data_IF_059963362470
#
_entry.id   IF_059963362470
#
_cell.length_a   1.000
_cell.length_b   1.000
_cell.length_c   1.000
_cell.angle_alpha   90.00
_cell.angle_beta   90.00
_cell.angle_gamma   90.00
#
_symmetry.space_group_name_H-M   'P 1'
#
loop_
_entity.id
_entity.type
_entity.pdbx_description
1 polymer ?
#
# COMPACT_ATOMS: atom_id res chain seq x y z
N UNK A 1 1.93 -31.80 -28.06
CA UNK A 1 0.97 -31.13 -26.81
C UNK A 1 -0.50 -31.73 -27.10
N UNK A 2 -1.18 -31.97 -28.04
CA UNK A 2 -2.36 -33.21 -27.59
C UNK A 2 -2.37 -34.14 -27.23
N UNK A 3 -1.12 -35.33 -26.79
CA UNK A 3 -0.30 -36.22 -26.03
C UNK A 3 -0.47 -35.81 -24.86
N UNK A 4 -0.13 -34.44 -24.23
CA UNK A 4 0.17 -34.06 -23.21
C UNK A 4 1.77 -34.74 -22.19
N UNK A 5 2.70 -35.15 -23.40
CA UNK A 5 4.42 -35.43 -22.93
C UNK A 5 4.66 -35.01 -21.89
N UNK A 6 5.40 -34.98 -20.99
CA UNK A 6 6.47 -34.21 -19.88
C UNK A 6 7.17 -33.48 -20.86
N UNK A 7 7.96 -34.04 -22.08
CA UNK A 7 9.15 -33.33 -22.62
C UNK A 7 8.60 -32.51 -23.95
N UNK A 8 7.31 -32.17 -24.12
CA UNK A 8 6.53 -31.12 -24.81
C UNK A 8 6.72 -29.98 -23.97
N UNK A 9 6.02 -30.25 -22.83
CA UNK A 9 6.60 -28.90 -21.72
C UNK A 9 7.50 -27.86 -21.44
N UNK A 10 8.64 -28.90 -21.12
CA UNK A 10 10.33 -28.46 -21.35
C UNK A 10 10.47 -27.60 -22.65
N UNK A 11 10.38 -28.48 -23.94
CA UNK A 11 10.70 -27.11 -25.48
C UNK A 11 9.55 -26.47 -25.78
N UNK A 12 7.89 -26.71 -24.87
CA UNK A 12 7.31 -25.22 -25.21
C UNK A 12 7.24 -24.02 -24.66
N UNK A 13 8.11 -24.62 -23.24
CA UNK A 13 8.89 -23.33 -22.25
C UNK A 13 10.07 -22.36 -22.49
N UNK A 14 11.14 -23.18 -23.43
CA UNK A 14 12.07 -22.45 -23.98
C UNK A 14 11.32 -21.97 -25.59
N UNK A 15 10.65 -22.31 -26.24
CA UNK A 15 9.97 -21.22 -27.48
C UNK A 15 9.07 -19.99 -26.96
N UNK A 16 8.46 -20.04 -25.77
CA UNK A 16 7.63 -19.17 -25.82
C UNK A 16 8.64 -18.13 -25.00
N UNK A 17 9.58 -18.53 -24.53
CA UNK A 17 10.85 -17.30 -23.75
C UNK A 17 11.08 -16.41 -24.94
N UNK A 18 11.03 -15.17 -24.47
CA UNK A 18 11.00 -13.96 -25.67
C UNK A 18 9.90 -13.76 -26.48
N UNK A 19 8.80 -14.60 -26.89
CA UNK A 19 8.14 -14.48 -27.87
C UNK A 19 6.71 -13.57 -27.37
N UNK A 20 6.87 -12.67 -27.60
CA UNK A 20 5.57 -12.08 -27.42
C UNK A 20 4.16 -12.29 -28.21
N UNK A 21 3.09 -12.34 -27.07
CA UNK A 21 1.50 -12.53 -27.87
C UNK A 21 0.80 -11.72 -27.35
N UNK A 22 -0.13 -11.07 -28.45
CA UNK A 22 -0.79 -9.84 -28.41
C UNK A 22 -2.33 -10.49 -28.11
N UNK A 23 -2.93 -10.02 -27.02
CA UNK A 23 -4.26 -10.44 -26.08
C UNK A 23 -5.28 -9.22 -27.19
N UNK A 24 -6.61 -9.52 -27.13
CA UNK A 24 -7.75 -8.34 -27.36
C UNK A 24 -9.04 -9.42 -27.48
N UNK A 25 -9.75 -8.49 -26.79
CA UNK A 25 -11.38 -8.16 -26.23
C UNK A 25 -11.96 -7.51 -27.34
N UNK A 26 -13.08 -8.02 -27.80
CA UNK A 26 -13.91 -7.33 -28.48
C UNK A 26 -15.10 -6.56 -27.47
N UNK A 27 -15.62 -5.21 -27.87
CA UNK A 27 -15.41 -4.95 -29.05
C UNK A 27 -14.12 -3.91 -28.30
N UNK A 28 -13.08 -3.90 -29.31
CA UNK A 28 -11.90 -3.09 -29.04
C UNK A 28 -12.22 -1.49 -30.09
N UNK A 29 -12.28 -0.60 -28.38
CA UNK A 29 -12.97 0.76 -28.38
C UNK A 29 -11.98 1.76 -28.68
N UNK A 30 -10.89 1.33 -28.39
CA UNK A 30 -9.18 1.97 -28.77
C UNK A 30 -7.85 1.12 -28.44
N UNK A 31 -7.26 2.00 -28.68
CA UNK A 31 -5.76 1.14 -29.11
C UNK A 31 -5.08 -0.23 -27.71
N UNK A 32 -5.83 0.40 -26.48
CA UNK A 32 -5.02 -0.48 -25.57
C UNK A 32 -5.86 -1.40 -25.44
N UNK A 33 -6.92 -1.92 -26.19
CA UNK A 33 -7.80 -3.02 -25.73
C UNK A 33 -6.98 -3.98 -26.83
N UNK A 34 -5.66 -3.92 -27.82
CA UNK A 34 -4.74 -4.88 -28.00
C UNK A 34 -3.49 -4.68 -27.71
N UNK A 35 -3.02 -5.89 -27.08
CA UNK A 35 -1.68 -5.51 -25.50
C UNK A 35 -0.98 -6.46 -26.04
N UNK A 36 0.52 -6.19 -26.01
CA UNK A 36 1.46 -7.51 -25.95
C UNK A 36 1.81 -8.12 -24.62
N UNK A 37 1.93 -9.31 -24.34
CA UNK A 37 2.13 -10.02 -23.30
C UNK A 37 3.48 -10.99 -23.35
N UNK A 38 4.47 -11.16 -22.23
CA UNK A 38 5.13 -12.52 -22.36
C UNK A 38 4.79 -13.47 -21.95
N UNK A 39 4.31 -14.45 -22.48
CA UNK A 39 3.35 -15.80 -22.24
C UNK A 39 4.65 -16.43 -20.62
N UNK A 40 3.37 -17.14 -19.51
CA UNK A 40 3.91 -17.68 -18.68
C UNK A 40 2.96 -19.15 -18.92
N UNK A 41 3.57 -20.29 -18.86
CA UNK A 41 2.81 -21.55 -18.90
C UNK A 41 2.32 -21.28 -17.19
N UNK A 42 1.13 -22.20 -17.73
CA UNK A 42 0.15 -22.41 -16.48
C UNK A 42 -0.92 -23.35 -16.45
N UNK A 43 -1.41 -24.07 -15.48
CA UNK A 43 -2.51 -25.48 -15.66
C UNK A 43 -3.53 -24.55 -15.48
N UNK A 44 -4.31 -25.25 -16.33
CA UNK A 44 -5.96 -25.07 -16.73
C UNK A 44 -5.93 -24.93 -18.51
N UNK A 45 -7.47 -24.24 -18.38
CA UNK A 45 -7.85 -24.16 -19.92
C UNK A 45 -8.32 -22.59 -19.48
N UNK A 46 -7.88 -21.72 -18.87
CA UNK A 46 -7.80 -20.04 -18.88
C UNK A 46 -7.36 -19.27 -19.21
N UNK A 47 -6.94 -18.00 -19.70
CA UNK A 47 -6.24 -17.17 -19.72
C UNK A 47 -6.01 -16.47 -17.83
N UNK A 48 -4.80 -16.43 -17.29
CA UNK A 48 -4.57 -15.73 -16.00
C UNK A 48 -4.03 -14.17 -16.62
N UNK A 49 -5.03 -13.37 -16.83
CA UNK A 49 -4.82 -11.93 -17.25
C UNK A 49 -4.08 -11.24 -15.87
N UNK A 50 -3.28 -10.28 -16.05
CA UNK A 50 -2.83 -9.49 -15.12
C UNK A 50 -3.68 -8.69 -14.58
N UNK A 51 -4.40 -8.16 -13.23
CA UNK A 51 -5.74 -7.39 -13.45
C UNK A 51 -5.70 -6.05 -13.36
N UNK A 52 -4.23 -5.50 -12.97
CA UNK A 52 -4.32 -4.03 -13.80
C UNK A 52 -4.62 -3.68 -14.98
N UNK A 53 -4.61 -4.76 -15.95
CA UNK A 53 -4.83 -4.30 -17.64
C UNK A 53 -6.45 -4.57 -17.90
N UNK A 54 -7.18 -5.29 -17.27
CA UNK A 54 -8.80 -5.34 -17.28
C UNK A 54 -9.72 -4.09 -17.22
N UNK A 55 -8.80 -2.82 -16.51
CA UNK A 55 -9.79 -1.51 -17.07
C UNK A 55 -9.38 -1.43 -18.34
N UNK A 56 -8.07 -1.51 -19.22
CA UNK A 56 -7.91 -1.20 -20.02
C UNK A 56 -8.79 -1.85 -21.24
N UNK A 57 -8.66 -3.30 -21.09
CA UNK A 57 -9.65 -4.33 -22.14
C UNK A 57 -10.92 -4.29 -21.89
N UNK A 58 -11.37 -3.48 -20.65
CA UNK A 58 -13.29 -3.62 -20.15
C UNK A 58 -12.92 -5.12 -19.71
N UNK A 59 -12.29 -5.61 -19.43
CA UNK A 59 -12.56 -7.79 -19.25
C UNK A 59 -13.16 -7.35 -17.64
N UNK A 60 -13.62 -8.20 -17.42
CA UNK A 60 -13.79 -9.05 -16.29
C UNK A 60 -13.80 -10.30 -16.51
N UNK A 61 -13.87 -11.46 -15.00
CA UNK A 61 -13.55 -12.81 -15.03
C UNK A 61 -14.94 -13.74 -14.61
N UNK A 62 -15.80 -13.10 -15.81
CA UNK A 62 -17.45 -13.85 -15.46
C UNK A 62 -17.48 -14.94 -16.69
N UNK A 63 -16.21 -14.88 -17.82
CA UNK A 63 -16.34 -15.92 -18.69
C UNK A 63 -16.02 -15.03 -19.97
N UNK A 64 -15.64 -13.19 -19.77
CA UNK A 64 -15.03 -13.18 -21.02
C UNK A 64 -14.38 -13.76 -21.63
N UNK A 65 -14.16 -13.42 -23.14
CA UNK A 65 -13.35 -14.42 -23.87
C UNK A 65 -12.25 -13.10 -24.55
N UNK A 66 -10.79 -13.79 -25.15
CA UNK A 66 -10.04 -12.57 -25.83
C UNK A 66 -9.62 -13.45 -26.91
N UNK A 67 -9.26 -12.91 -27.79
CA UNK A 67 -8.24 -13.51 -29.20
C UNK A 67 -6.77 -13.20 -28.62
N UNK A 68 -5.87 -14.28 -29.08
CA UNK A 68 -4.79 -14.63 -29.05
C UNK A 68 -4.25 -14.43 -30.56
N UNK A 69 -3.49 -13.64 -30.08
CA UNK A 69 -2.49 -13.53 -31.62
C UNK A 69 -0.80 -13.94 -31.66
N UNK A 70 -0.44 -14.61 -32.05
CA UNK A 70 0.78 -15.08 -32.04
C UNK A 70 2.14 -13.98 -33.92
N UNK A 71 2.97 -13.12 -33.66
CA UNK A 71 3.46 -12.46 -34.25
C UNK A 71 4.32 -13.32 -34.54
N UNK A 72 4.53 -13.62 -36.10
CA UNK A 72 5.04 -14.56 -37.16
C UNK A 72 6.52 -13.92 -37.17
N UNK A 73 6.53 -12.83 -37.78
CA UNK A 73 7.58 -12.24 -38.66
C UNK A 73 8.55 -11.31 -37.07
N UNK A 74 9.82 -11.42 -37.55
CA UNK A 74 10.61 -10.96 -36.70
C UNK A 74 10.66 -8.89 -36.53
N UNK A 75 9.86 -8.82 -37.42
CA UNK A 75 9.77 -6.79 -37.41
C UNK A 75 8.50 -6.77 -36.83
N UNK A 76 7.10 -8.05 -36.64
CA UNK A 76 5.94 -8.05 -35.86
C UNK A 76 6.33 -8.11 -34.63
N UNK A 77 7.37 -9.22 -34.16
CA UNK A 77 7.68 -9.53 -32.68
C UNK A 77 8.30 -8.50 -32.11
N UNK A 78 9.01 -7.39 -32.92
CA UNK A 78 9.89 -6.19 -32.41
C UNK A 78 8.75 -5.20 -32.00
N UNK A 79 7.53 -4.90 -32.86
CA UNK A 79 6.41 -4.39 -32.96
C UNK A 79 5.80 -4.06 -31.67
N UNK A 80 5.65 -5.74 -31.25
CA UNK A 80 5.08 -6.07 -30.31
C UNK A 80 5.44 -5.72 -28.72
N UNK A 81 7.29 -6.13 -28.66
CA UNK A 81 8.11 -5.45 -27.64
C UNK A 81 7.92 -4.17 -27.49
N UNK A 82 8.34 -3.46 -28.79
CA UNK A 82 8.64 -1.87 -28.62
C UNK A 82 7.33 -1.23 -28.51
N UNK A 83 6.19 -0.91 -29.14
CA UNK A 83 4.79 -0.98 -29.14
C UNK A 83 3.54 -0.90 -28.34
N UNK A 84 3.74 -2.49 -28.21
CA UNK A 84 2.27 -2.56 -27.61
C UNK A 84 2.60 -3.75 -26.44
N UNK A 85 3.64 -3.82 -26.28
CA UNK A 85 3.60 -4.42 -24.36
C UNK A 85 3.31 -3.63 -23.87
N UNK A 86 2.42 -4.30 -22.72
CA UNK A 86 1.88 -3.74 -21.68
C UNK A 86 2.09 -2.34 -20.48
N UNK A 87 3.85 -3.05 -20.18
CA UNK A 87 4.59 -2.07 -19.18
C UNK A 87 4.80 -0.55 -20.14
N UNK A 88 5.07 -0.63 -21.24
CA UNK A 88 5.07 0.72 -22.20
C UNK A 88 3.70 1.10 -22.83
N UNK A 89 2.26 1.27 -22.23
CA UNK A 89 1.18 1.40 -21.91
C UNK A 89 0.16 2.12 -21.23
N UNK A 90 1.29 2.34 -20.20
CA UNK A 90 0.57 3.17 -18.97
C UNK A 90 -0.30 4.16 -19.04
N UNK A 91 0.02 5.05 -19.89
CA UNK A 91 -0.67 6.03 -20.45
C UNK A 91 -1.83 5.96 -21.41
N UNK A 92 -3.22 7.01 -21.31
CA UNK A 92 -4.30 7.08 -21.53
C UNK A 92 -3.86 8.15 -22.58
N UNK A 93 -4.44 7.90 -24.11
CA UNK A 93 -4.45 8.65 -25.11
C UNK A 93 -4.84 10.00 -25.32
N UNK A 94 -5.89 9.68 -24.34
CA UNK A 94 -6.73 10.08 -24.65
C UNK A 94 -6.78 12.12 -23.67
N UNK A 95 -5.70 11.80 -22.46
CA UNK A 95 -5.44 12.35 -21.35
C UNK A 95 -4.06 12.72 -20.45
N UNK A 96 -3.43 11.90 -21.05
CA UNK A 96 -2.14 11.43 -20.80
C UNK A 96 -2.09 10.77 -19.26
N UNK A 97 -3.02 10.29 -18.98
CA UNK A 97 -3.20 10.11 -17.25
C UNK A 97 -3.13 8.45 -17.19
N UNK A 98 -2.57 7.65 -15.92
CA UNK A 98 -2.11 6.36 -16.16
C UNK A 98 -3.94 5.62 -16.36
N UNK A 99 -3.53 4.63 -17.30
CA UNK A 99 -4.72 3.46 -17.26
C UNK A 99 -4.23 2.93 -16.29
N UNK A 100 -3.12 2.25 -16.29
CA UNK A 100 -3.36 1.18 -15.03
C UNK A 100 -3.50 1.55 -13.58
N UNK A 101 -4.48 1.56 -13.53
CA UNK A 101 -4.58 2.09 -11.67
C UNK A 101 -5.53 1.29 -11.16
N UNK A 102 -4.65 0.77 -9.75
CA UNK A 102 -5.70 -0.21 -8.67
C UNK A 102 -6.85 0.24 -8.03
N UNK A 103 -7.26 -0.67 -8.16
CA UNK A 103 -8.72 -0.78 -8.07
C UNK A 103 -9.63 -1.64 -6.91
N UNK A 104 -10.61 -1.27 -6.50
CA UNK A 104 -10.90 -2.67 -5.10
C UNK A 104 -10.56 -3.04 -4.89
N UNK A 105 -10.32 -4.17 -4.33
CA UNK A 105 -9.34 -4.69 -3.12
C UNK A 105 -8.02 -4.01 -3.17
N UNK A 106 -7.17 -3.30 -4.17
CA UNK A 106 -6.20 -3.07 -3.75
C UNK A 106 -6.30 -1.81 -3.41
N UNK A 107 -7.11 -0.72 -3.82
CA UNK A 107 -7.42 0.35 -3.16
C UNK A 107 -7.87 0.22 -1.33
N UNK A 108 -8.77 -0.78 -1.39
CA UNK A 108 -8.94 -0.75 0.16
C UNK A 108 -8.00 -1.60 1.37
N UNK A 109 -6.41 -2.23 0.73
CA UNK A 109 -5.33 -2.71 0.75
C UNK A 109 -4.81 -1.62 1.67
N UNK A 110 -4.40 -0.61 0.53
CA UNK A 110 -3.81 0.71 0.66
C UNK A 110 -4.41 1.56 2.04
N UNK A 111 -5.72 1.65 1.04
CA UNK A 111 -6.35 2.40 2.12
C UNK A 111 -6.33 2.33 3.83
N UNK A 112 -6.84 0.90 4.30
CA UNK A 112 -6.56 0.34 5.44
C UNK A 112 -5.20 0.50 6.06
N UNK A 113 -4.13 0.00 5.09
CA UNK A 113 -2.57 0.57 5.41
C UNK A 113 -2.61 1.81 6.00
N UNK A 114 -3.18 2.57 5.27
CA UNK A 114 -2.53 4.18 5.61
C UNK A 114 -3.42 4.85 6.39
N UNK A 115 -4.35 4.35 7.49
CA UNK A 115 -5.15 4.72 7.93
C UNK A 115 -4.26 4.78 9.27
N UNK A 116 -4.67 6.29 9.80
CA UNK A 116 -4.69 6.63 11.24
C UNK A 116 -6.05 5.98 12.44
N UNK A 117 -5.38 5.52 13.21
CA UNK A 117 -6.69 5.32 14.39
C UNK A 117 -6.13 4.26 15.87
N UNK A 118 -6.60 5.38 17.08
CA UNK A 118 -6.38 5.02 18.07
C UNK A 118 -6.32 3.46 18.03
N UNK A 119 -5.82 2.93 19.05
CA UNK A 119 -5.94 1.45 19.88
C UNK A 119 -7.16 1.64 20.50
N UNK A 120 -8.03 0.60 20.15
CA UNK A 120 -9.52 0.71 21.13
C UNK A 120 -9.59 -1.20 21.73
N UNK A 121 -9.33 -0.90 22.75
CA UNK A 121 -9.28 -2.31 23.42
C UNK A 121 -11.33 -3.07 24.23
N UNK A 122 -11.75 -2.10 23.96
CA UNK A 122 -12.66 -2.50 24.29
C UNK A 122 -13.59 -3.88 24.01
N UNK A 123 -13.33 -4.66 23.16
CA UNK A 123 -13.63 -5.67 22.74
C UNK A 123 -12.73 -6.74 22.99
N UNK A 124 -11.66 -7.12 24.27
CA UNK A 124 -10.84 -7.70 24.44
C UNK A 124 -10.87 -8.13 26.21
N UNK A 125 -11.21 -9.01 26.15
CA UNK A 125 -12.64 -9.98 26.79
C UNK A 125 -11.95 -9.48 28.81
N UNK A 126 -10.77 -9.28 28.64
CA UNK A 126 -10.20 -9.27 30.87
C UNK A 126 -9.80 -7.17 30.64
N UNK A 127 -10.27 -6.49 29.42
CA UNK A 127 -10.10 -5.11 28.98
C UNK A 127 -10.99 -4.31 30.29
N UNK A 128 -10.17 -4.13 31.46
CA UNK A 128 -11.19 -3.11 32.38
C UNK A 128 -10.33 -1.51 32.49
N UNK A 129 -10.92 -0.50 32.54
CA UNK A 129 -10.46 0.85 32.76
C UNK A 129 -10.15 1.06 34.26
N UNK A 130 -8.89 1.86 34.88
CA UNK A 130 -8.52 1.98 35.88
C UNK A 130 -9.23 3.00 37.03
N UNK A 131 -9.93 3.52 35.54
CA UNK A 131 -11.23 4.62 36.29
C UNK A 131 -12.53 4.78 35.38
N UNK A 132 -13.26 5.48 35.90
CA UNK A 132 -14.51 5.65 34.68
C UNK A 132 -14.70 7.09 34.28
N UNK A 133 -13.04 7.85 34.51
CA UNK A 133 -13.05 9.11 34.30
C UNK A 133 -12.27 9.04 32.61
N UNK A 134 -12.91 10.02 31.86
CA UNK A 134 -12.60 10.39 30.33
C UNK A 134 -12.05 11.36 30.35
N UNK A 135 -10.82 11.29 29.45
CA UNK A 135 -9.60 11.92 29.19
C UNK A 135 -9.82 12.61 27.63
N UNK A 136 -10.06 13.74 27.62
CA UNK A 136 -10.30 14.49 26.00
C UNK A 136 -8.88 15.20 26.42
N UNK A 137 -7.60 15.57 27.03
CA UNK A 137 -6.82 16.33 26.19
C UNK A 137 -5.78 16.04 26.96
N UNK A 138 -4.60 15.27 25.86
CA UNK A 138 -3.27 14.55 25.81
C UNK A 138 -2.30 15.99 27.00
N UNK A 139 -2.57 16.98 27.13
CA UNK A 139 -1.54 17.58 28.41
C UNK A 139 -1.98 17.09 29.74
N UNK A 140 -3.45 17.00 29.82
CA UNK A 140 -4.06 16.81 30.99
C UNK A 140 -3.95 15.06 31.35
N UNK A 141 -3.74 14.00 30.29
CA UNK A 141 -3.26 13.10 30.48
C UNK A 141 -1.78 13.08 30.75
N UNK A 142 -1.26 13.73 30.57
CA UNK A 142 0.72 13.67 30.72
C UNK A 142 0.76 14.32 31.88
N UNK A 143 -0.08 14.70 32.76
CA UNK A 143 -0.51 15.54 34.28
C UNK A 143 -0.40 14.04 35.19
N UNK A 144 -1.24 13.46 34.61
CA UNK A 144 -1.79 12.67 35.65
C UNK A 144 -1.14 10.81 35.16
N UNK A 145 0.30 10.68 34.03
CA UNK A 145 0.84 9.97 34.37
C UNK A 145 2.20 10.30 34.56
N UNK A 146 2.40 11.60 35.19
CA UNK A 146 3.75 12.25 35.63
C UNK A 146 3.64 11.78 36.75
N UNK A 147 5.13 11.28 37.43
CA UNK A 147 4.83 10.48 39.00
C UNK A 147 5.17 12.07 39.83
N UNK A 148 4.36 12.47 41.07
CA UNK A 148 4.34 13.54 42.12
C UNK A 148 6.08 13.59 42.52
N UNK A 149 6.41 14.94 42.68
CA UNK A 149 8.20 14.64 43.02
C UNK A 149 8.07 14.47 44.47
N UNK A 150 7.10 14.39 45.59
CA UNK A 150 7.05 13.97 46.63
C UNK A 150 6.68 13.17 47.38
N UNK A 151 5.88 12.02 46.13
CA UNK A 151 5.46 10.82 46.69
C UNK A 151 6.11 9.74 45.68
N UNK A 152 6.41 10.11 44.40
CA UNK A 152 7.29 9.03 43.74
C UNK A 152 6.02 7.74 42.70
N UNK A 153 5.01 8.86 43.19
CA UNK A 153 3.61 7.94 42.40
C UNK A 153 2.87 8.58 41.15
N UNK A 154 2.56 8.27 40.40
CA UNK A 154 1.84 8.56 39.61
C UNK A 154 0.04 8.40 39.37
N UNK A 155 -0.77 9.39 39.55
CA UNK A 155 -2.25 8.82 39.58
C UNK A 155 -2.23 7.54 38.74
N UNK A 156 -1.92 7.45 36.84
CA UNK A 156 -1.74 6.49 36.39
C UNK A 156 -0.86 6.08 36.27
N UNK A 157 -0.76 4.80 35.30
CA UNK A 157 0.44 3.85 34.97
C UNK A 157 0.18 4.58 33.43
N UNK A 158 1.49 4.46 32.41
CA UNK A 158 1.44 4.41 30.94
C UNK A 158 0.90 3.35 30.28
N UNK A 159 0.86 2.36 30.86
CA UNK A 159 -0.10 0.91 30.50
C UNK A 159 -1.37 0.99 30.84
N UNK A 160 -1.92 1.41 31.49
CA UNK A 160 -3.28 1.18 32.56
C UNK A 160 -4.55 1.81 31.48
N UNK A 161 -5.82 0.97 31.38
CA UNK A 161 -6.34 1.26 30.60
C UNK A 161 -7.56 2.49 30.83
N UNK A 162 -7.55 3.42 30.40
CA UNK A 162 -8.22 4.49 31.04
C UNK A 162 -9.33 4.54 29.06
N UNK A 163 -10.69 5.39 29.58
CA UNK A 163 -11.06 6.17 28.90
C UNK A 163 -11.08 7.38 27.94
N UNK A 164 -10.48 7.56 26.78
CA UNK A 164 -10.11 8.46 25.93
C UNK A 164 -11.34 9.07 24.78
N UNK A 165 -11.74 10.77 24.99
CA UNK A 165 -12.71 10.74 23.52
C UNK A 165 -11.54 10.76 22.51
N UNK A 166 -11.84 10.65 21.62
CA UNK A 166 -11.20 10.96 20.24
C UNK A 166 -11.78 11.88 19.54
N UNK A 167 -11.40 13.27 19.67
CA UNK A 167 -11.90 14.02 18.74
C UNK A 167 -11.98 14.23 17.35
N UNK A 168 -10.97 13.57 16.92
CA UNK A 168 -10.70 13.54 15.51
C UNK A 168 -11.59 12.33 14.70
N UNK A 169 -12.15 11.45 15.66
CA UNK A 169 -13.14 9.94 15.16
C UNK A 169 -14.93 10.26 15.73
N UNK A 170 -15.31 11.50 15.36
CA UNK A 170 -16.47 11.73 15.90
C UNK A 170 -16.76 11.98 17.61
N UNK A 171 -15.65 12.43 18.41
CA UNK A 171 -15.95 12.67 19.70
C UNK A 171 -16.36 11.06 20.07
N UNK A 172 -15.36 10.06 19.67
CA UNK A 172 -15.61 8.28 19.74
C UNK A 172 -15.34 8.40 21.34
N UNK A 173 -15.94 7.83 22.12
CA UNK A 173 -14.75 6.88 23.28
C UNK A 173 -13.92 5.83 23.22
N UNK A 174 -13.09 5.69 23.18
CA UNK A 174 -12.03 4.66 23.37
C UNK A 174 -11.54 3.91 24.20
N UNK A 175 -11.34 2.81 24.70
CA UNK A 175 -10.35 2.26 26.06
C UNK A 175 -8.92 2.48 25.09
N UNK A 176 -8.16 2.61 25.78
CA UNK A 176 -6.69 3.16 24.88
C UNK A 176 -5.87 3.28 26.79
N UNK A 177 -4.72 3.02 25.90
CA UNK A 177 -3.61 3.12 26.94
C UNK A 177 -2.66 4.68 26.80
N UNK A 178 -2.10 5.22 27.81
CA UNK A 178 -1.54 6.73 28.39
C UNK A 178 -0.79 6.46 27.02
N UNK A 179 0.33 5.53 26.71
CA UNK A 179 1.35 5.06 25.91
C UNK A 179 0.69 5.32 24.37
N UNK A 180 -0.45 4.86 23.95
CA UNK A 180 -0.81 4.84 23.19
C UNK A 180 -0.89 6.26 22.28
N UNK A 181 -1.47 6.78 22.58
CA UNK A 181 -1.73 8.26 22.53
C UNK A 181 -0.06 8.93 22.51
N UNK A 182 1.36 8.97 23.62
CA UNK A 182 2.36 9.76 23.57
C UNK A 182 3.08 8.72 22.42
N UNK A 183 2.77 7.75 22.10
CA UNK A 183 3.55 7.17 20.96
C UNK A 183 4.69 6.02 21.31
N UNK A 184 4.73 5.26 21.21
CA UNK A 184 6.27 4.11 21.26
C UNK A 184 7.34 4.84 20.01
N UNK A 185 8.91 4.74 20.62
CA UNK A 185 9.52 4.81 20.17
C UNK A 185 10.45 3.66 19.33
N UNK A 186 10.96 3.54 18.77
CA UNK A 186 11.50 2.54 18.09
C UNK A 186 13.06 3.00 16.90
N UNK A 187 14.21 2.29 17.68
CA UNK A 187 15.36 2.86 16.47
C UNK A 187 15.56 2.63 15.19
N UNK A 188 14.13 1.56 14.77
CA UNK A 188 14.07 1.10 13.12
C UNK A 188 13.24 0.56 13.18
N UNK A 189 12.64 0.96 11.82
CA UNK A 189 11.12 0.15 10.95
C UNK A 189 11.20 -1.38 11.42
N UNK A 190 12.17 -1.93 11.19
CA UNK A 190 12.60 -3.49 11.58
C UNK A 190 11.92 -4.18 12.97
N UNK A 191 12.29 -3.26 14.32
CA UNK A 191 11.70 -3.51 16.00
C UNK A 191 10.49 -2.49 15.80
N UNK A 192 9.69 -1.90 15.07
CA UNK A 192 8.88 -1.39 14.82
C UNK A 192 7.53 -2.85 14.24
N UNK A 193 8.35 -3.15 13.17
CA UNK A 193 7.54 -4.66 12.70
C UNK A 193 7.63 -5.62 13.76
N UNK A 194 8.78 -5.98 14.33
CA UNK A 194 8.95 -7.12 15.52
C UNK A 194 7.81 -6.49 16.81
N UNK A 195 7.13 -5.78 17.02
CA UNK A 195 6.84 -4.99 18.17
C UNK A 195 4.70 -5.27 17.66
N UNK A 196 5.06 -4.90 16.00
CA UNK A 196 3.45 -5.53 15.69
C UNK A 196 3.08 -6.69 15.36
N UNK A 197 4.39 -8.15 15.27
CA UNK A 197 3.94 -9.19 15.17
C UNK A 197 3.99 -9.85 16.58
N UNK A 198 4.55 -9.23 17.72
CA UNK A 198 4.41 -9.52 18.90
C UNK A 198 2.96 -8.99 19.60
N UNK A 199 2.02 -8.26 18.86
CA UNK A 199 0.88 -7.48 19.18
C UNK A 199 0.74 -6.48 20.23
N UNK A 200 1.90 -5.71 20.42
CA UNK A 200 2.32 -4.64 20.70
C UNK A 200 2.00 -3.59 20.62
N UNK A 201 1.41 -2.91 19.51
CA UNK A 201 1.25 -2.10 19.15
C UNK A 201 0.38 -2.88 17.67
N UNK A 202 -0.38 -1.17 16.86
CA UNK A 202 -0.92 -1.58 15.42
C UNK A 202 -0.60 -1.27 14.03
N UNK A 203 -0.93 -1.21 13.01
CA UNK A 203 -0.50 -0.79 11.59
C UNK A 203 -0.96 0.64 11.63
N UNK A 204 -2.19 1.13 12.77
CA UNK A 204 -2.63 2.42 12.44
C UNK A 204 -2.48 3.43 13.85
N UNK A 205 -1.92 2.86 14.66
CA UNK A 205 -1.57 3.56 15.40
C UNK A 205 -0.20 4.71 15.89
N UNK A 206 0.01 5.93 16.18
CA UNK A 206 1.43 6.82 16.11
C UNK A 206 2.01 5.97 16.55
N UNK A 207 3.32 6.33 16.14
CA UNK A 207 4.97 5.92 16.69
C UNK A 207 5.74 6.74 16.32
N UNK A 208 7.04 6.47 17.13
CA UNK A 208 8.04 7.76 16.81
C UNK A 208 9.32 6.35 16.26
N UNK A 209 9.46 6.76 14.92
CA UNK A 209 11.00 6.01 14.47
C UNK A 209 11.98 7.19 13.77
N UNK A 210 13.03 6.00 14.68
CA UNK A 210 14.38 7.31 14.01
C UNK A 210 14.74 6.79 12.70
N UNK A 211 15.09 7.96 11.94
CA UNK A 211 15.32 7.95 10.78
C UNK A 211 16.58 8.61 10.20
N UNK A 212 17.44 8.46 9.21
CA UNK A 212 18.90 9.19 8.49
C UNK A 212 18.46 9.60 7.46
N UNK A 213 18.64 10.55 7.20
CA UNK A 213 18.84 11.09 5.71
C UNK A 213 20.14 11.65 5.64
N UNK A 214 19.91 12.03 4.06
CA UNK A 214 21.21 12.93 3.60
C UNK A 214 21.00 13.90 2.93
N UNK A 215 21.10 15.14 3.06
CA UNK A 215 20.75 16.18 2.20
C UNK A 215 21.52 16.69 0.84
N UNK A 216 20.61 17.45 0.27
CA UNK A 216 21.83 17.78 -1.62
C UNK A 216 22.65 18.50 -0.90
N UNK A 217 22.82 18.78 0.50
CA UNK A 217 24.59 19.83 0.48
C UNK A 217 25.40 19.08 1.13
N UNK A 218 24.91 17.19 1.21
CA UNK A 218 25.74 16.26 2.00
C UNK A 218 26.03 16.46 3.22
N UNK A 219 24.95 17.32 3.86
CA UNK A 219 24.94 17.11 5.46
C UNK A 219 23.78 15.95 5.86
N UNK A 220 24.34 15.32 6.66
CA UNK A 220 23.69 14.35 7.72
C UNK A 220 22.34 14.53 8.60
N UNK A 221 21.49 14.32 8.72
CA UNK A 221 20.30 14.82 9.24
C UNK A 221 19.53 13.68 10.14
N UNK A 222 19.40 13.49 11.37
CA UNK A 222 18.73 12.36 12.17
C UNK A 222 17.98 12.98 13.33
N UNK A 223 17.04 12.17 13.11
CA UNK A 223 16.11 12.08 14.19
C UNK A 223 14.57 11.58 14.10
N UNK A 224 13.62 11.28 15.25
CA UNK A 224 12.47 10.91 15.33
C UNK A 224 11.68 11.73 14.35
N UNK A 225 10.80 10.28 13.51
CA UNK A 225 10.00 10.89 13.19
C UNK A 225 8.75 10.53 13.79
N UNK A 226 7.31 11.13 13.86
CA UNK A 226 5.96 10.84 14.22
C UNK A 226 5.50 9.91 12.86
N UNK A 227 4.95 8.76 12.82
CA UNK A 227 3.90 8.06 11.63
C UNK A 227 3.43 7.17 12.62
N UNK A 228 2.83 6.23 11.17
CA UNK A 228 2.24 4.52 11.88
C UNK A 228 3.26 3.75 10.76
N UNK A 229 2.73 2.61 11.46
CA UNK A 229 3.71 1.75 10.64
C UNK A 229 2.90 0.89 9.13
N UNK A 230 2.22 0.98 9.19
CA UNK A 230 1.27 0.95 8.07
C UNK A 230 1.73 2.35 6.85
N UNK A 231 2.28 3.42 7.36
CA UNK A 231 2.70 4.47 6.58
C UNK A 231 4.12 4.51 6.14
N UNK A 232 4.97 3.80 7.06
CA UNK A 232 6.45 3.25 6.77
C UNK A 232 6.27 1.91 5.89
N UNK A 233 5.36 0.87 5.38
CA UNK A 233 5.70 -0.35 4.94
C UNK A 233 4.89 0.23 3.59
N UNK A 234 4.03 1.45 3.34
CA UNK A 234 3.73 1.76 2.24
C UNK A 234 4.52 2.93 1.80
N UNK A 235 5.59 3.29 2.28
CA UNK A 235 6.44 4.31 1.85
C UNK A 235 7.77 3.22 1.58
N UNK A 236 7.97 2.07 1.95
CA UNK A 236 8.92 1.52 1.24
C UNK A 236 9.07 0.73 -0.13
N UNK A 237 7.65 0.70 -0.37
CA UNK A 237 7.41 0.15 -1.96
C UNK A 237 7.42 2.06 -2.65
N UNK A 238 7.21 2.92 -2.02
CA UNK A 238 7.25 4.08 -2.98
C UNK A 238 8.51 4.73 -3.12
N UNK A 239 8.70 5.73 -4.55
CA UNK A 239 9.80 6.16 -4.18
C UNK A 239 9.84 7.43 -3.94
N UNK A 240 11.26 7.88 -2.62
CA UNK A 240 11.13 9.05 -1.66
C UNK A 240 11.51 10.38 -2.18
N UNK A 241 11.78 10.35 -3.78
CA UNK A 241 11.53 11.43 -4.89
C UNK A 241 10.46 12.07 -5.22
N UNK A 242 9.55 11.82 -5.06
CA UNK A 242 7.78 12.29 -5.87
C UNK A 242 7.84 14.09 -6.07
N UNK A 243 8.09 14.49 -4.51
CA UNK A 243 8.52 15.96 -4.66
C UNK A 243 6.88 16.42 -3.88
N UNK A 244 6.16 15.24 -3.10
CA UNK A 244 5.17 15.68 -1.92
C UNK A 244 5.44 16.52 -0.82
N UNK A 245 7.27 16.26 -0.50
CA UNK A 245 7.69 17.05 0.48
C UNK A 245 9.00 18.09 0.23
N UNK A 246 9.08 18.73 0.44
CA UNK A 246 10.13 19.91 0.01
C UNK A 246 11.33 19.58 1.44
N UNK A 247 12.17 19.21 0.61
CA UNK A 247 13.27 18.30 1.28
C UNK A 247 14.33 19.77 1.48
N UNK A 248 14.00 20.98 1.06
CA UNK A 248 15.21 21.86 1.70
C UNK A 248 15.59 22.00 2.93
N UNK A 249 14.40 21.56 3.58
CA UNK A 249 14.45 21.41 5.13
C UNK A 249 14.99 20.53 5.90
N UNK A 250 16.31 20.76 7.50
CA UNK A 250 16.48 19.64 7.87
C UNK A 250 15.38 18.99 8.36
N UNK A 251 14.48 19.43 8.97
CA UNK A 251 12.67 18.99 9.71
C UNK A 251 12.12 17.91 8.31
N UNK A 252 12.19 18.55 7.23
CA UNK A 252 11.74 17.79 6.35
C UNK A 252 12.41 16.83 5.61
N UNK A 253 13.21 16.83 5.55
CA UNK A 253 14.71 15.82 4.81
C UNK A 253 14.16 14.35 5.36
N UNK A 254 13.82 14.19 6.87
CA UNK A 254 13.50 12.92 7.92
C UNK A 254 12.00 12.67 7.46
N UNK A 255 11.15 13.47 7.10
CA UNK A 255 9.63 13.47 6.65
C UNK A 255 9.58 11.94 5.82
N UNK A 256 8.32 10.86 5.62
CA UNK A 256 8.08 10.14 4.94
C UNK A 256 8.06 11.00 3.39
N UNK A 257 7.83 10.68 2.23
CA UNK A 257 7.17 11.13 0.86
C UNK A 257 5.59 11.27 1.43
N UNK A 258 5.38 10.32 1.62
CA UNK A 258 3.49 9.90 2.08
C UNK A 258 3.50 10.14 3.42
N UNK A 259 2.94 10.97 3.83
CA UNK A 259 2.68 11.11 4.87
C UNK A 259 0.86 11.75 5.55
N UNK A 260 -0.02 10.69 4.46
CA UNK A 260 -1.34 11.28 4.58
C UNK A 260 -2.25 10.21 4.22
N UNK A 261 -3.36 10.02 4.09
CA UNK A 261 -4.13 8.56 4.33
C UNK A 261 -4.70 8.57 2.55
N UNK A 262 -4.11 7.46 2.17
CA UNK A 262 -4.10 7.50 0.69
C UNK A 262 -5.59 6.34 -0.03
N UNK A 263 -6.15 7.07 -0.45
CA UNK A 263 -7.47 6.51 -1.59
C UNK A 263 -7.12 6.19 -3.30
N UNK A 264 -8.41 6.03 -3.21
CA UNK A 264 -8.26 6.05 -4.86
C UNK A 264 -7.38 7.37 -5.85
N UNK A 265 -8.35 8.88 -5.36
CA UNK A 265 -7.38 10.00 -5.90
C UNK A 265 -5.76 10.25 -5.82
N UNK A 266 -5.47 9.72 -4.36
CA UNK A 266 -4.00 9.71 -4.34
C UNK A 266 -3.20 8.91 -4.59
N UNK A 267 -3.67 7.50 -4.87
CA UNK A 267 -2.77 6.59 -5.50
C UNK A 267 -2.91 7.09 -6.94
N UNK A 268 -3.55 7.42 -7.65
CA UNK A 268 -3.38 8.33 -9.44
C UNK A 268 -2.10 9.24 -9.53
N UNK A 269 -2.89 10.21 -8.35
CA UNK A 269 -1.65 10.93 -7.86
C UNK A 269 -0.03 11.08 -7.80
N UNK A 270 0.18 9.69 -7.01
CA UNK A 270 1.30 9.76 -6.66
C UNK A 270 1.75 8.56 -7.98
N UNK A 271 1.12 7.71 -8.74
CA UNK A 271 1.39 7.38 -10.02
C UNK A 271 1.75 7.99 -11.35
N UNK A 272 0.96 9.22 -11.13
CA UNK A 272 0.95 10.41 -12.00
C UNK A 272 3.01 11.11 -12.20
N UNK A 273 3.13 11.14 -10.47
CA UNK A 273 4.55 11.57 -10.34
C UNK A 273 5.50 10.68 -10.95
N UNK A 274 5.50 9.88 -10.42
CA UNK A 274 6.33 8.03 -10.28
C UNK A 274 6.36 8.20 -12.07
N UNK A 275 5.62 8.11 -12.96
CA UNK A 275 5.78 8.05 -14.46
C UNK A 275 6.38 9.35 -15.16
N UNK A 276 5.69 10.25 -14.35
CA UNK A 276 7.22 11.33 -14.96
C UNK A 276 8.38 11.73 -14.63
N UNK A 277 8.71 11.16 -13.31
CA UNK A 277 10.35 11.13 -12.60
C UNK A 277 10.90 10.01 -13.10
N UNK A 278 10.26 8.70 -12.77
CA UNK A 278 11.17 7.88 -12.86
C UNK A 278 10.52 7.12 -14.40
N UNK A 279 9.46 7.35 -15.53
CA UNK A 279 8.94 6.68 -16.47
C UNK A 279 8.45 5.33 -16.60
N UNK A 280 8.10 5.11 -17.37
CA UNK A 280 7.48 3.63 -17.23
C UNK A 280 7.43 2.82 -16.67
N UNK A 281 9.24 1.95 -16.65
CA UNK A 281 9.55 0.76 -16.25
C UNK A 281 9.49 0.66 -14.64
N UNK A 282 9.79 2.29 -13.91
CA UNK A 282 10.09 1.78 -12.53
C UNK A 282 8.39 1.93 -11.95
N UNK A 283 7.34 2.74 -12.91
CA UNK A 283 6.26 3.06 -12.51
C UNK A 283 5.34 1.42 -12.68
N UNK A 284 5.91 0.64 -13.61
CA UNK A 284 5.38 -0.80 -13.55
C UNK A 284 5.46 -1.95 -12.04
N UNK A 285 6.66 -1.40 -11.99
CA UNK A 285 7.57 -2.06 -10.74
C UNK A 285 6.64 -1.54 -9.16
N UNK A 286 6.62 0.11 -9.65
CA UNK A 286 5.57 0.56 -8.08
C UNK A 286 3.88 -0.17 -8.03
N UNK A 287 3.53 -0.70 -9.36
CA UNK A 287 1.88 -0.88 -9.83
C UNK A 287 2.21 -2.00 -9.03
N UNK A 288 2.89 -3.18 -9.58
CA UNK A 288 3.12 -4.87 -8.87
C UNK A 288 3.39 -4.40 -7.46
N UNK A 289 4.15 -3.49 -6.85
CA UNK A 289 4.40 -4.00 -5.52
C UNK A 289 2.87 -3.33 -5.07
N UNK A 290 2.13 -2.05 -5.12
CA UNK A 290 1.27 -1.97 -4.51
C UNK A 290 -0.20 -2.87 -4.59
N UNK A 291 0.04 -3.47 -5.88
CA UNK A 291 -0.85 -4.73 -6.01
C UNK A 291 -0.89 -5.61 -5.07
N UNK A 292 0.16 -6.03 -4.69
CA UNK A 292 0.43 -6.62 -4.16
C UNK A 292 0.41 -6.84 -2.67
N UNK A 293 0.93 -5.63 -2.43
CA UNK A 293 0.66 -4.58 -1.02
C UNK A 293 -0.79 -4.64 -0.47
N UNK A 294 -1.82 -4.41 -1.69
CA UNK A 294 -3.21 -3.92 -1.41
C UNK A 294 -4.02 -5.11 -1.13
N UNK A 295 -3.58 -6.32 -1.82
CA UNK A 295 -4.32 -7.39 -1.83
C UNK A 295 -3.86 -7.97 -0.61
N UNK A 296 -2.46 -8.16 -0.21
CA UNK A 296 -2.21 -8.50 0.84
C UNK A 296 -2.66 -8.06 2.57
N UNK A 297 -2.83 -6.23 2.57
CA UNK A 297 -3.51 -5.82 3.53
C UNK A 297 -4.90 -5.73 3.59
N UNK A 298 -5.79 -5.83 2.16
CA UNK A 298 -7.07 -6.21 2.06
C UNK A 298 -7.41 -7.65 3.16
N UNK A 299 -6.71 -8.41 2.54
CA UNK A 299 -7.30 -9.89 3.22
C UNK A 299 -6.85 -9.82 4.83
N UNK A 300 -5.78 -9.26 5.48
CA UNK A 300 -5.60 -9.21 6.61
C UNK A 300 -6.51 -8.37 7.44
N UNK A 301 -7.22 -7.08 6.57
CA UNK A 301 -7.95 -5.99 7.09
C UNK A 301 -9.35 -6.86 7.45
N UNK A 302 -9.58 -7.95 6.56
CA UNK A 302 -10.64 -8.82 6.89
C UNK A 302 -11.95 -7.57 6.84
N UNK A 303 -12.16 -6.60 6.10
CA UNK A 303 -13.29 -5.70 6.18
C UNK A 303 -14.37 -6.72 5.62
N UNK A 304 -15.63 -6.63 6.35
CA UNK A 304 -16.62 -6.85 5.63
C UNK A 304 -18.30 -5.59 6.31
N UNK A 305 -19.15 -6.60 6.13
CA UNK A 305 -20.56 -5.23 6.45
C UNK A 305 -21.69 -6.46 6.84
N UNK A 306 -22.15 -5.92 7.84
CA UNK A 306 -22.89 -6.44 8.65
C UNK A 306 -24.40 -5.57 8.57
N UNK A 307 -25.62 -6.28 8.85
CA UNK A 307 -26.68 -5.80 9.17
C UNK A 307 -26.67 -4.70 9.81
N UNK A 308 -25.66 -4.86 11.16
CA UNK A 308 -25.76 -3.33 12.02
C UNK A 308 -25.16 -2.27 11.53
N UNK A 309 -24.32 -2.76 10.46
CA UNK A 309 -23.65 -1.44 10.09
C UNK A 309 -24.19 -0.91 8.82
N UNK A 310 -25.87 -1.22 8.74
CA UNK A 310 -26.60 -0.64 7.80
C UNK A 310 -27.96 0.17 8.62
#
# INVERSE_FOLDING_TARGET
VERLQPEVWDVLEEVIKEHPVMLNRAPTLHRLGIQAFEPILVEGKAIKLHPLVCTAFNADFDGDQMAVHLPLSVEAQAECRFMLLSPNNLLKPSDGGPVAVPSQDMVLGVYYLTMHKLADYKDKKDAVAVSDKVYNDIEELKKATTPDPKTGKSEIGLYDLIWFEDTTDNNRRVLCKPMDLFGYHYGSMNQALLAYENGEITLHQNIYVYRKATMADGTEVSGFIKTTLGLLIFNEIIPQDLGFVDRSTPENALKLEIDFHVGKKQIKQILEKVINIHGATKTAEVLDDIKATGYKYSTRAAMTVSISDM
#
